data_IF_766907604950
#
_entry.id   IF_766907604950
#
_cell.length_a   1.000
_cell.length_b   1.000
_cell.length_c   1.000
_cell.angle_alpha   90.00
_cell.angle_beta   90.00
_cell.angle_gamma   90.00
#
_symmetry.space_group_name_H-M   'P 1'
#
loop_
_entity.id
_entity.type
_entity.pdbx_description
1 polymer ?
#
# COMPACT_ATOMS: atom_id res chain seq x y z
N UNK A 1 4.41 11.63 18.52
CA UNK A 1 3.15 12.41 18.47
C UNK A 1 2.28 11.08 17.43
N UNK A 2 1.31 10.55 18.44
CA UNK A 2 0.42 9.09 17.91
C UNK A 2 0.13 9.42 16.41
N UNK A 3 -0.01 8.94 15.09
CA UNK A 3 -0.74 8.94 14.02
C UNK A 3 -2.03 8.38 13.53
N UNK A 4 -2.73 7.93 15.40
CA UNK A 4 -4.09 6.92 15.61
C UNK A 4 -5.05 7.89 15.64
N UNK A 5 -5.06 9.48 15.34
CA UNK A 5 -6.02 9.97 15.70
C UNK A 5 -6.71 11.12 14.70
N UNK A 6 -6.24 10.71 13.27
CA UNK A 6 -6.58 11.72 12.13
C UNK A 6 -7.67 11.20 11.18
N UNK A 7 -7.86 9.48 11.14
CA UNK A 7 -8.58 9.09 10.35
C UNK A 7 -9.58 8.30 10.59
N UNK A 8 -10.61 8.81 11.16
CA UNK A 8 -11.98 8.18 11.53
C UNK A 8 -12.93 8.72 10.79
N UNK A 9 -12.71 8.75 9.63
CA UNK A 9 -13.67 9.21 8.42
C UNK A 9 -13.88 8.21 7.42
N UNK A 10 -14.59 7.65 7.22
CA UNK A 10 -14.66 6.17 6.49
C UNK A 10 -14.19 6.83 4.66
N UNK A 11 -13.15 6.33 4.37
CA UNK A 11 -12.18 6.59 2.95
C UNK A 11 -12.83 6.24 1.75
N UNK A 12 -14.25 6.62 1.25
CA UNK A 12 -14.39 6.48 0.10
C UNK A 12 -13.32 6.38 -1.37
N UNK A 13 -13.71 5.80 -1.66
CA UNK A 13 -12.89 4.52 -2.54
C UNK A 13 -13.25 4.47 -3.98
N UNK A 14 -12.17 4.84 -5.37
CA UNK A 14 -13.18 4.93 -6.47
C UNK A 14 -12.21 4.16 -7.50
N UNK A 15 -12.73 3.51 -8.59
CA UNK A 15 -11.72 3.07 -9.46
C UNK A 15 -10.83 4.07 -10.16
N UNK A 16 -9.72 3.92 -10.56
CA UNK A 16 -8.86 5.20 -11.24
C UNK A 16 -8.28 5.74 -9.96
N UNK A 17 -8.46 5.92 -9.17
CA UNK A 17 -8.35 6.39 -7.59
C UNK A 17 -6.52 5.96 -7.34
N UNK A 18 -5.62 6.78 -7.25
CA UNK A 18 -4.82 6.77 -6.63
C UNK A 18 -4.80 6.60 -5.16
N UNK A 19 -3.88 5.79 -3.87
CA UNK A 19 -4.34 5.57 -2.95
C UNK A 19 -2.59 5.13 -2.30
N UNK A 20 -2.31 5.85 -1.12
CA UNK A 20 -0.99 5.47 0.07
C UNK A 20 -1.74 4.29 0.64
N UNK A 21 -0.87 3.47 0.61
CA UNK A 21 -1.45 2.23 1.69
C UNK A 21 0.29 2.20 2.25
N UNK A 22 0.25 1.94 3.87
CA UNK A 22 1.66 2.07 4.76
C UNK A 22 0.72 1.06 5.79
N UNK A 23 2.20 -0.19 5.81
CA UNK A 23 1.59 -1.54 6.45
C UNK A 23 1.55 -0.74 7.90
N UNK A 24 1.02 -1.64 8.92
CA UNK A 24 0.37 -1.03 10.45
C UNK A 24 1.63 -2.05 11.13
N UNK A 25 2.14 -3.22 10.32
CA UNK A 25 3.27 -3.85 11.30
C UNK A 25 4.84 -3.50 10.86
N UNK A 26 5.51 -3.64 11.86
CA UNK A 26 7.05 -3.28 11.28
C UNK A 26 7.69 -4.24 10.83
N UNK A 27 8.45 -4.34 10.10
CA UNK A 27 9.16 -5.81 9.49
C UNK A 27 9.83 -6.43 10.19
N UNK A 28 10.29 -5.82 11.27
CA UNK A 28 11.03 -6.91 12.03
C UNK A 28 9.87 -7.72 13.18
N UNK A 29 9.05 -6.92 13.32
CA UNK A 29 7.50 -8.13 14.19
C UNK A 29 7.02 -8.79 13.25
N UNK A 30 7.30 -9.49 11.97
CA UNK A 30 6.28 -10.49 10.68
C UNK A 30 8.00 -11.72 10.88
N UNK A 31 7.11 -12.33 10.26
CA UNK A 31 7.92 -13.65 9.55
C UNK A 31 8.77 -13.22 8.22
N UNK A 32 9.51 -14.75 7.89
CA UNK A 32 10.52 -13.83 6.86
C UNK A 32 10.10 -14.02 5.75
N UNK A 33 8.69 -14.73 5.49
CA UNK A 33 7.92 -14.63 3.94
C UNK A 33 7.34 -13.22 3.45
N UNK A 34 6.59 -12.54 5.11
CA UNK A 34 5.90 -11.81 4.95
C UNK A 34 6.91 -10.23 5.15
N UNK A 35 8.21 -10.07 5.72
CA UNK A 35 9.35 -9.29 5.31
C UNK A 35 10.01 -9.26 4.58
N UNK A 36 9.80 -10.36 3.17
CA UNK A 36 10.04 -10.10 1.89
C UNK A 36 9.48 -10.03 1.28
N UNK A 37 8.04 -9.65 1.45
CA UNK A 37 6.95 -8.55 0.45
C UNK A 37 6.75 -7.54 0.84
N UNK A 38 7.27 -7.38 2.39
CA UNK A 38 6.76 -5.61 2.83
C UNK A 38 7.87 -5.48 1.94
N UNK A 39 9.14 -5.87 1.38
CA UNK A 39 10.74 -4.91 1.53
C UNK A 39 10.56 -4.88 -0.11
N UNK A 40 9.21 -5.67 -1.36
CA UNK A 40 8.90 -5.68 -2.33
C UNK A 40 7.66 -4.65 -2.70
N UNK A 41 7.31 -4.71 -2.04
CA UNK A 41 5.85 -3.72 -1.85
C UNK A 41 6.18 -2.56 -1.03
N UNK A 42 6.68 -1.97 -0.08
CA UNK A 42 6.77 -1.31 0.82
C UNK A 42 8.18 -1.13 0.96
N UNK A 43 9.33 -0.39 -0.28
CA UNK A 43 10.58 -0.11 0.29
C UNK A 43 11.26 0.99 0.73
N UNK A 44 10.19 1.72 1.29
CA UNK A 44 10.68 2.70 1.78
C UNK A 44 10.70 2.44 3.29
N UNK A 45 9.64 1.74 3.69
CA UNK A 45 9.54 1.31 5.40
C UNK A 45 11.34 1.04 5.86
N UNK A 46 12.11 0.20 5.15
CA UNK A 46 13.75 0.04 5.67
C UNK A 46 14.03 0.82 5.23
N UNK A 47 13.98 2.32 4.92
CA UNK A 47 15.17 2.87 4.55
C UNK A 47 16.05 2.60 3.31
N UNK A 48 15.78 1.64 2.51
CA UNK A 48 15.56 1.63 1.51
C UNK A 48 15.52 2.02 0.29
N UNK A 49 16.64 2.84 -0.08
CA UNK A 49 16.41 3.23 -1.82
C UNK A 49 16.29 2.27 -2.47
N UNK A 50 15.12 1.88 -3.31
CA UNK A 50 14.83 0.83 -4.31
C UNK A 50 15.95 1.40 -5.41
N UNK A 51 16.89 0.38 -5.31
CA UNK A 51 17.87 -0.05 -7.25
C UNK A 51 16.75 -0.42 -7.55
N UNK A 52 16.12 0.63 -8.86
CA UNK A 52 15.18 0.01 -9.57
C UNK A 52 15.82 -1.27 -10.01
N UNK A 53 15.70 -2.90 -9.82
CA UNK A 53 15.88 -3.63 -10.14
C UNK A 53 15.49 -3.24 -11.72
N UNK A 54 17.38 -3.80 -12.48
CA UNK A 54 17.59 -3.42 -13.42
C UNK A 54 16.48 -3.87 -14.65
N UNK A 55 15.29 -4.46 -13.90
CA UNK A 55 14.14 -5.23 -15.50
C UNK A 55 12.91 -4.18 -14.43
N UNK A 56 12.06 -3.73 -15.26
CA UNK A 56 11.03 -3.05 -14.48
C UNK A 56 9.86 -4.06 -14.66
N UNK A 57 9.72 -4.24 -13.21
CA UNK A 57 8.91 -4.63 -11.90
C UNK A 57 7.41 -4.90 -12.30
N UNK A 58 6.91 -5.64 -13.39
CA UNK A 58 6.03 -5.51 -14.59
C UNK A 58 4.75 -5.12 -13.20
N UNK A 59 4.05 -4.47 -13.61
CA UNK A 59 2.81 -3.88 -12.37
C UNK A 59 2.11 -5.04 -12.46
N UNK A 60 1.84 -5.50 -10.91
CA UNK A 60 1.26 -6.72 -10.30
C UNK A 60 -0.08 -6.15 -9.98
N UNK A 61 -1.00 -6.78 -9.96
CA UNK A 61 -2.81 -6.48 -9.24
C UNK A 61 -2.64 -7.07 -7.98
N UNK A 62 -3.16 -6.58 -7.02
CA UNK A 62 -2.95 -7.12 -5.52
C UNK A 62 -4.62 -7.00 -5.15
N UNK A 63 -4.98 -7.88 -4.42
CA UNK A 63 -6.18 -7.53 -3.81
C UNK A 63 -6.30 -7.07 -2.14
N UNK A 64 -7.04 -5.83 -2.12
CA UNK A 64 -6.94 -5.07 -0.87
C UNK A 64 -8.34 -5.09 -0.45
N UNK A 65 -8.21 -5.58 0.57
CA UNK A 65 -9.51 -6.10 1.76
C UNK A 65 -10.00 -4.62 2.29
N UNK A 66 -10.91 -4.26 2.74
CA UNK A 66 -11.40 -2.84 3.36
C UNK A 66 -12.02 -3.07 4.89
N UNK A 67 -11.72 -2.64 5.75
CA UNK A 67 -12.00 -3.00 7.08
C UNK A 67 -13.53 -2.30 7.73
N UNK A 68 -13.54 -0.80 6.63
CA UNK A 68 -14.69 -0.14 7.02
C UNK A 68 -14.25 1.26 7.28
N UNK A 69 -13.12 1.60 8.70
CA UNK A 69 -12.51 2.38 8.61
C UNK A 69 -11.16 2.35 7.41
N UNK A 70 -10.41 3.35 7.48
CA UNK A 70 -8.50 3.20 6.70
C UNK A 70 -8.18 1.89 7.11
N UNK A 71 -8.47 1.07 8.00
CA UNK A 71 -7.74 -0.14 8.25
C UNK A 71 -7.96 -1.07 6.61
N UNK A 72 -7.09 -2.07 6.20
CA UNK A 72 -6.95 -2.97 5.42
C UNK A 72 -6.18 -3.99 5.28
N UNK A 73 -6.76 -5.13 4.64
CA UNK A 73 -5.57 -6.18 4.31
C UNK A 73 -5.16 -6.29 2.77
N UNK A 74 -3.93 -5.89 2.75
CA UNK A 74 -3.26 -6.22 1.36
C UNK A 74 -2.95 -7.46 0.86
N UNK A 75 -3.21 -8.21 0.11
CA UNK A 75 -3.07 -9.80 -0.18
C UNK A 75 -1.86 -9.74 -1.90
N UNK A 76 -0.41 -10.22 -0.72
CA UNK A 76 0.57 -9.90 -2.34
C UNK A 76 0.74 -11.84 -2.03
N UNK A 77 0.83 -12.39 -3.41
CA UNK A 77 1.50 -14.06 -3.69
C UNK A 77 0.89 -14.69 -2.25
N UNK A 78 -0.07 -14.53 -1.76
CA UNK A 78 -0.83 -15.39 -0.62
C UNK A 78 -0.18 -14.95 0.70
N UNK A 79 0.23 -13.74 0.57
CA UNK A 79 0.74 -13.10 2.37
C UNK A 79 -0.17 -11.95 2.47
N UNK A 80 -1.34 -11.53 3.69
CA UNK A 80 -1.68 -10.53 3.92
C UNK A 80 -1.02 -9.48 5.45
N UNK A 81 -1.12 -8.72 4.45
CA UNK A 81 0.32 -7.50 5.34
C UNK A 81 -1.03 -6.50 5.60
N UNK A 82 -1.15 -6.24 7.22
CA UNK A 82 -2.12 -5.40 7.59
C UNK A 82 -1.52 -3.79 6.86
N UNK A 83 -2.27 -2.80 6.87
CA UNK A 83 -2.68 -1.86 6.20
C UNK A 83 -2.84 -0.46 6.63
N UNK A 84 -3.58 0.80 6.77
CA UNK A 84 -4.11 1.59 6.74
C UNK A 84 -3.92 2.08 5.03
N UNK A 85 -4.95 2.79 4.65
CA UNK A 85 -5.43 2.90 3.22
C UNK A 85 -5.67 4.85 3.64
N UNK A 86 -4.85 5.46 2.80
CA UNK A 86 -4.03 6.74 3.35
C UNK A 86 -4.59 8.18 2.21
N UNK A 87 -5.76 8.69 2.08
CA UNK A 87 -6.13 9.81 1.00
C UNK A 87 -4.24 10.31 0.89
N UNK A 88 -4.50 10.36 -0.64
CA UNK A 88 -3.35 11.44 -1.23
C UNK A 88 -3.30 12.59 -1.09
N UNK A 89 -4.38 13.53 -1.05
CA UNK A 89 -5.17 14.72 -1.24
C UNK A 89 -4.91 15.66 0.09
N UNK A 90 -4.88 14.61 1.41
CA UNK A 90 -4.54 14.72 3.16
C UNK A 90 -3.22 14.84 3.40
N UNK A 91 -2.69 14.02 3.40
CA UNK A 91 -1.61 13.61 3.96
C UNK A 91 -0.76 12.28 3.69
N UNK A 92 0.09 11.57 3.09
CA UNK A 92 1.03 10.37 3.30
C UNK A 92 2.32 10.61 3.24
N UNK A 93 2.69 9.92 4.53
CA UNK A 93 3.79 9.85 5.15
C UNK A 93 4.69 9.10 4.07
N UNK A 94 5.99 9.81 4.10
CA UNK A 94 6.78 9.37 3.22
C UNK A 94 7.32 7.51 3.26
N UNK A 95 7.26 6.97 4.05
CA UNK A 95 7.27 5.73 3.83
C UNK A 95 5.87 4.98 3.17
N UNK A 96 4.61 5.86 2.88
CA UNK A 96 3.65 5.07 2.53
C UNK A 96 3.93 4.97 1.12
N UNK A 97 3.23 3.69 0.13
CA UNK A 97 3.50 3.15 -0.96
C UNK A 97 1.95 3.41 -1.81
N UNK A 98 2.43 4.60 -2.98
CA UNK A 98 1.22 4.20 -3.61
C UNK A 98 0.83 3.12 -4.91
N UNK A 99 -0.87 2.88 -4.79
CA UNK A 99 -1.13 1.73 -5.33
C UNK A 99 -2.18 2.74 -6.49
N UNK A 100 -2.57 2.74 -7.81
CA UNK A 100 -3.86 2.23 -8.06
C UNK A 100 -5.19 1.58 -7.74
N UNK A 101 -5.96 2.07 -7.58
CA UNK A 101 -7.49 0.86 -7.76
C UNK A 101 -7.97 0.99 -9.41
N UNK A 102 -7.71 -0.43 -9.29
CA UNK A 102 -7.81 -1.02 -10.80
C UNK A 102 -9.67 -1.68 -10.61
N UNK A 103 -10.06 -2.28 -10.09
CA UNK A 103 -11.31 -2.69 -10.07
C UNK A 103 -11.77 -2.54 -8.48
N UNK A 104 -12.68 -2.71 -8.38
CA UNK A 104 -13.91 -2.92 -7.24
C UNK A 104 -14.84 -4.30 -7.21
N UNK A 105 -15.21 -4.75 -5.89
CA UNK A 105 -16.14 -6.03 -5.91
C UNK A 105 -16.39 -5.61 -4.50
N UNK A 106 -17.62 -5.13 -4.01
CA UNK A 106 -17.98 -4.75 -2.95
C UNK A 106 -16.64 -4.25 -2.06
N UNK A 107 -16.16 -4.79 -0.69
CA UNK A 107 -15.18 -4.53 0.09
C UNK A 107 -13.83 -4.48 -0.15
N UNK A 108 -13.54 -5.31 -1.69
CA UNK A 108 -12.62 -6.10 -2.58
C UNK A 108 -12.18 -4.94 -3.56
N UNK A 109 -10.84 -4.86 -3.27
CA UNK A 109 -10.33 -3.33 -4.37
C UNK A 109 -9.26 -4.41 -5.24
N UNK A 110 -9.24 -4.50 -6.49
CA UNK A 110 -7.80 -4.75 -7.01
C UNK A 110 -7.22 -3.47 -7.04
N UNK A 111 -5.62 -3.73 -6.48
CA UNK A 111 -5.09 -2.35 -6.64
C UNK A 111 -3.82 -2.91 -7.47
N UNK A 112 -3.11 -1.76 -8.04
CA UNK A 112 -1.84 -2.04 -8.76
C UNK A 112 -0.88 -1.11 -8.13
N UNK A 113 0.45 -1.86 -8.17
CA UNK A 113 1.49 -1.08 -7.40
C UNK A 113 2.16 -0.20 -8.85
N UNK A 114 2.15 0.86 -8.30
CA UNK A 114 2.65 2.15 -9.40
C UNK A 114 4.57 1.97 -9.38
N UNK A 115 5.20 1.82 -10.20
CA UNK A 115 6.77 2.16 -10.51
C UNK A 115 6.78 3.12 -10.30
N UNK A 116 7.78 3.74 -9.34
CA UNK A 116 8.59 4.84 -8.40
C UNK A 116 8.91 5.78 -9.95
N UNK A 117 8.59 6.10 -10.63
CA UNK A 117 9.07 7.16 -11.68
C UNK A 117 7.78 7.29 -12.56
N UNK A 118 6.95 7.05 -12.40
CA UNK A 118 5.53 8.08 -13.48
C UNK A 118 5.07 8.81 -12.30
N UNK A 119 4.97 9.48 -11.69
CA UNK A 119 4.65 10.27 -11.23
C UNK A 119 4.76 11.68 -10.93
N UNK A 120 5.46 11.69 -12.21
CA UNK A 120 5.83 13.21 -12.90
C UNK A 120 5.40 13.16 -14.52
N UNK A 121 3.91 14.07 -14.46
CA UNK A 121 3.19 14.94 -15.70
C UNK A 121 2.58 16.05 -14.78
#
# INVERSE_FOLDING_TARGET
MSIANVISAPVELFVGQFVALLPTRHPDEVGEVERYQMRVLFPRLLGGVVRAANKPLRPRVYSLTTGGDADAVLTAGGTEIPVVVLPLDVFAPAEATAFQVVAMSGRTLSVRGVPEGDISA
#
